data_IF_434136627366
#
_entry.id   IF_434136627366
#
_cell.length_a   1.000
_cell.length_b   1.000
_cell.length_c   1.000
_cell.angle_alpha   90.00
_cell.angle_beta   90.00
_cell.angle_gamma   90.00
#
_symmetry.space_group_name_H-M   'P 1'
#
loop_
_entity.id
_entity.type
_entity.pdbx_description
1 polymer ?
#
# COMPACT_ATOMS: atom_id res chain seq x y z
N UNK A 1 20.44 -3.31 44.34
CA UNK A 1 20.05 -4.63 45.24
C UNK A 1 21.09 -4.57 46.38
N UNK A 2 20.96 -4.91 47.33
CA UNK A 2 21.94 -5.02 48.18
C UNK A 2 23.06 -6.14 47.99
N UNK A 3 24.69 -5.96 48.16
CA UNK A 3 25.88 -6.56 47.54
C UNK A 3 25.06 -7.61 48.67
N UNK A 4 25.94 -8.81 47.83
CA UNK A 4 25.84 -10.46 48.27
C UNK A 4 26.93 -10.39 49.44
N UNK A 5 28.06 -9.58 49.43
CA UNK A 5 29.14 -9.45 50.36
C UNK A 5 28.61 -8.76 51.72
N UNK A 6 27.29 -7.78 51.52
CA UNK A 6 27.23 -7.15 52.53
C UNK A 6 26.23 -8.18 53.86
N UNK A 7 24.86 -8.78 52.54
CA UNK A 7 24.32 -10.17 53.36
C UNK A 7 25.19 -10.86 54.22
N UNK A 8 26.41 -11.69 53.90
CA UNK A 8 27.26 -12.44 55.06
C UNK A 8 27.92 -11.63 56.00
N UNK A 9 28.17 -10.52 55.49
CA UNK A 9 28.31 -9.53 56.76
C UNK A 9 27.81 -8.94 57.50
N UNK A 10 26.66 -8.83 57.85
CA UNK A 10 25.35 -8.50 58.35
C UNK A 10 24.93 -9.81 59.22
N UNK A 11 24.96 -10.65 58.50
CA UNK A 11 24.75 -12.59 59.06
C UNK A 11 25.40 -12.82 60.03
N UNK A 12 26.59 -11.38 60.28
CA UNK A 12 28.27 -12.73 61.24
C UNK A 12 28.90 -13.90 60.76
N UNK A 13 28.53 -13.98 59.25
CA UNK A 13 29.38 -15.44 58.66
C UNK A 13 30.52 -14.94 58.48
N UNK A 14 31.29 -15.95 59.05
CA UNK A 14 33.01 -15.76 58.55
C UNK A 14 33.33 -16.34 57.44
N UNK A 15 33.55 -15.94 56.58
CA UNK A 15 33.99 -16.60 55.08
C UNK A 15 35.69 -16.98 55.01
N UNK A 16 35.71 -17.78 54.28
CA UNK A 16 37.18 -18.08 54.13
C UNK A 16 37.49 -17.19 52.85
N UNK A 17 39.15 -16.74 53.12
CA UNK A 17 39.69 -15.60 52.55
C UNK A 17 39.28 -15.73 50.39
N UNK A 18 39.61 -17.26 50.31
CA UNK A 18 38.44 -17.10 48.58
C UNK A 18 37.92 -17.08 48.64
N UNK A 19 36.77 -17.76 49.43
CA UNK A 19 35.44 -17.25 49.73
C UNK A 19 34.92 -15.84 49.28
N UNK A 20 35.30 -15.18 50.18
CA UNK A 20 35.31 -13.25 50.42
C UNK A 20 35.89 -12.86 49.22
N UNK A 21 37.12 -13.47 48.34
CA UNK A 21 37.33 -13.06 47.23
C UNK A 21 36.52 -13.37 45.63
N UNK A 22 36.02 -14.34 45.87
CA UNK A 22 34.90 -15.05 44.58
C UNK A 22 33.43 -14.12 44.71
N UNK A 23 33.04 -14.18 46.04
CA UNK A 23 31.80 -13.16 46.27
C UNK A 23 31.92 -11.27 45.53
N UNK A 24 33.14 -11.10 46.29
CA UNK A 24 33.42 -9.67 45.70
C UNK A 24 33.14 -9.52 43.85
N UNK A 25 34.07 -10.90 43.46
CA UNK A 25 34.06 -10.91 42.17
C UNK A 25 32.40 -11.14 41.15
N UNK A 26 31.92 -11.83 41.73
CA UNK A 26 30.13 -11.47 42.01
C UNK A 26 29.73 -10.74 41.85
N UNK A 27 29.83 -9.88 42.86
CA UNK A 27 29.29 -8.79 43.28
C UNK A 27 29.42 -7.94 42.16
N UNK A 28 30.70 -7.94 41.38
CA UNK A 28 31.31 -6.82 40.36
C UNK A 28 30.59 -7.17 39.08
N UNK A 29 30.54 -8.47 38.76
CA UNK A 29 30.28 -9.51 37.72
C UNK A 29 28.61 -8.65 37.95
N UNK A 30 28.03 -8.99 38.93
CA UNK A 30 26.40 -8.57 39.26
C UNK A 30 25.75 -7.30 38.94
N UNK A 31 26.31 -6.06 39.18
CA UNK A 31 26.54 -4.72 39.28
C UNK A 31 27.09 -4.60 37.82
N UNK A 32 27.90 -5.19 37.38
CA UNK A 32 28.23 -5.18 35.43
C UNK A 32 27.04 -5.53 34.54
N UNK A 33 26.12 -6.58 34.99
CA UNK A 33 25.11 -7.15 34.10
C UNK A 33 23.71 -6.15 34.69
N UNK A 34 23.52 -5.80 36.18
CA UNK A 34 22.40 -4.95 36.06
C UNK A 34 22.73 -3.30 35.40
N UNK A 35 24.06 -2.99 34.92
CA UNK A 35 24.05 -1.71 34.44
C UNK A 35 23.55 -2.02 32.57
N UNK A 36 24.14 -3.22 32.24
CA UNK A 36 23.85 -3.60 30.90
C UNK A 36 22.05 -4.12 30.73
N UNK A 37 21.96 -4.43 31.76
CA UNK A 37 19.96 -4.79 31.91
C UNK A 37 18.80 -3.38 31.62
N UNK A 38 20.07 -2.43 32.46
CA UNK A 38 19.50 -0.92 32.50
C UNK A 38 19.65 -0.30 31.07
N UNK A 39 20.96 -0.11 30.66
CA UNK A 39 21.55 0.25 28.93
C UNK A 39 20.38 -0.55 27.77
N UNK A 40 20.46 -1.83 28.30
CA UNK A 40 19.46 -2.12 26.91
C UNK A 40 17.83 -2.28 26.98
N UNK A 41 17.55 -2.21 28.42
CA UNK A 41 15.93 -1.41 28.90
C UNK A 41 15.44 -0.23 27.73
N UNK A 42 16.37 0.87 28.51
CA UNK A 42 16.26 2.26 27.72
C UNK A 42 16.57 1.80 26.39
N UNK A 43 17.42 1.56 25.79
CA UNK A 43 17.45 1.42 24.65
C UNK A 43 16.45 0.61 23.82
N UNK A 44 15.91 -0.31 24.25
CA UNK A 44 14.16 -1.20 23.79
C UNK A 44 13.25 0.16 23.97
N UNK A 45 13.63 1.14 24.95
CA UNK A 45 11.88 1.70 24.83
C UNK A 45 12.27 2.82 23.96
N UNK A 46 13.58 3.14 23.47
CA UNK A 46 13.91 4.19 22.41
C UNK A 46 13.40 3.62 21.43
N UNK A 47 13.89 2.07 20.59
CA UNK A 47 13.88 1.47 19.52
C UNK A 47 11.82 1.57 19.48
N UNK A 48 11.19 1.53 20.60
CA UNK A 48 9.85 1.05 20.47
C UNK A 48 9.12 2.62 20.26
N UNK A 49 9.82 3.66 20.86
CA UNK A 49 9.34 4.82 20.69
C UNK A 49 9.70 5.44 19.17
N UNK A 50 10.39 4.67 18.10
CA UNK A 50 10.91 4.72 16.63
C UNK A 50 9.70 4.29 15.95
N UNK A 51 9.79 2.96 16.15
CA UNK A 51 9.08 1.94 15.64
C UNK A 51 7.74 2.43 15.66
N UNK A 52 7.01 2.64 16.33
CA UNK A 52 5.61 2.71 16.77
C UNK A 52 5.28 4.15 15.90
N UNK A 53 5.42 4.93 15.78
CA UNK A 53 5.27 6.04 14.33
C UNK A 53 5.50 5.69 13.48
N UNK A 54 6.42 5.10 13.05
CA UNK A 54 7.21 4.55 11.45
C UNK A 54 5.94 3.21 11.15
N UNK A 55 5.09 2.72 11.74
CA UNK A 55 4.53 1.66 11.78
C UNK A 55 3.09 2.17 11.63
N UNK A 56 2.75 3.58 12.11
CA UNK A 56 1.57 4.21 11.82
C UNK A 56 1.93 4.96 10.33
N UNK A 57 2.73 5.36 9.98
CA UNK A 57 3.25 6.18 8.43
C UNK A 57 3.00 5.17 7.59
N UNK A 58 3.41 4.15 8.18
CA UNK A 58 3.86 2.63 6.91
C UNK A 58 2.04 2.73 6.62
N UNK A 59 1.12 2.25 7.80
CA UNK A 59 -0.14 2.22 7.65
C UNK A 59 -0.94 3.47 7.01
N UNK A 60 -0.05 4.22 7.33
CA UNK A 60 -1.60 5.77 6.83
C UNK A 60 -0.50 5.74 4.97
N UNK A 61 0.64 5.61 4.64
CA UNK A 61 0.78 5.70 3.68
C UNK A 61 0.05 4.61 2.59
N UNK A 62 -0.01 3.50 3.19
CA UNK A 62 -1.12 1.85 2.75
C UNK A 62 -2.05 2.38 2.15
N UNK A 63 -3.03 2.79 3.01
CA UNK A 63 -4.20 3.53 3.29
C UNK A 63 -4.44 4.24 2.10
N UNK A 64 -3.63 5.33 1.81
CA UNK A 64 -3.39 6.16 0.43
C UNK A 64 -3.12 5.83 -0.77
N UNK A 65 -2.33 4.88 -0.91
CA UNK A 65 -2.35 4.00 -1.87
C UNK A 65 -3.06 3.31 -2.37
N UNK A 66 -3.89 2.45 -1.37
CA UNK A 66 -5.51 1.62 -1.91
C UNK A 66 -6.07 2.73 -2.21
N UNK A 67 -6.17 4.31 -1.19
CA UNK A 67 -7.11 4.87 -2.21
C UNK A 67 -6.74 5.53 -3.39
N UNK A 68 -5.95 5.75 -3.86
CA UNK A 68 -4.77 6.23 -4.78
C UNK A 68 -5.45 5.22 -5.97
N UNK A 69 -5.05 3.94 -6.13
CA UNK A 69 -5.91 2.61 -6.61
C UNK A 69 -6.78 2.96 -6.82
N UNK A 70 -7.38 2.42 -5.97
CA UNK A 70 -9.34 2.86 -6.39
C UNK A 70 -9.81 3.83 -7.06
N UNK A 71 -9.63 5.26 -6.85
CA UNK A 71 -9.46 6.57 -7.66
C UNK A 71 -8.73 6.29 -8.78
N UNK A 72 -7.92 5.93 -9.05
CA UNK A 72 -6.86 5.66 -10.69
C UNK A 72 -7.67 4.96 -11.59
N UNK A 73 -8.37 3.77 -10.92
CA UNK A 73 -9.40 2.51 -11.34
C UNK A 73 -10.60 3.30 -12.10
N UNK A 74 -11.15 4.43 -11.32
CA UNK A 74 -12.38 5.05 -11.50
C UNK A 74 -12.37 5.66 -13.11
N UNK A 75 -13.30 5.38 -13.95
CA UNK A 75 -13.32 6.01 -15.05
C UNK A 75 -14.16 7.09 -14.89
N UNK A 76 -14.22 8.72 -15.54
CA UNK A 76 -15.24 9.81 -15.45
C UNK A 76 -16.48 9.45 -16.05
N UNK A 77 -17.25 9.94 -16.11
CA UNK A 77 -18.91 9.48 -17.29
C UNK A 77 -18.56 9.68 -18.65
N UNK A 78 -17.47 9.92 -19.10
CA UNK A 78 -17.32 10.34 -20.83
C UNK A 78 -16.33 8.99 -21.05
N UNK A 79 -15.57 8.59 -20.29
CA UNK A 79 -14.73 7.81 -20.55
C UNK A 79 -15.99 6.39 -20.14
N UNK A 80 -16.81 6.48 -19.01
CA UNK A 80 -17.46 5.25 -18.88
C UNK A 80 -18.06 4.64 -20.18
N UNK A 81 -18.85 6.29 -20.77
CA UNK A 81 -19.73 6.16 -22.12
C UNK A 81 -19.02 5.73 -23.38
N UNK A 82 -18.04 6.32 -23.28
CA UNK A 82 -17.10 5.64 -24.48
C UNK A 82 -16.91 4.38 -24.34
N UNK A 83 -16.21 3.86 -23.12
CA UNK A 83 -16.38 2.19 -22.70
C UNK A 83 -17.38 1.46 -23.42
N UNK A 84 -18.07 2.03 -22.80
CA UNK A 84 -19.49 1.14 -22.91
C UNK A 84 -19.95 1.38 -24.26
N UNK A 85 -20.03 2.40 -25.18
CA UNK A 85 -20.05 2.83 -27.20
C UNK A 85 -19.10 1.78 -27.66
N UNK A 86 -18.39 0.74 -27.33
CA UNK A 86 -17.12 0.53 -27.76
C UNK A 86 -17.29 -1.19 -27.45
N UNK A 87 -17.82 -1.34 -26.01
CA UNK A 87 -18.12 -2.55 -25.81
C UNK A 87 -19.03 -3.32 -26.58
N UNK A 88 -20.25 -2.23 -26.56
CA UNK A 88 -21.72 -2.57 -27.79
C UNK A 88 -21.42 -2.22 -29.32
N UNK A 89 -20.28 -2.52 -29.34
CA UNK A 89 -20.02 -1.56 -31.20
C UNK A 89 -19.67 -3.06 -31.80
N UNK A 90 -19.50 -4.44 -31.31
CA UNK A 90 -19.12 -5.59 -31.84
C UNK A 90 -17.61 -5.11 -32.22
N UNK A 91 -16.85 -4.42 -31.89
CA UNK A 91 -15.27 -4.04 -32.17
C UNK A 91 -15.04 -3.17 -33.08
N UNK A 92 -15.91 -2.33 -33.81
CA UNK A 92 -16.14 -1.52 -34.92
C UNK A 92 -16.59 -0.40 -34.41
N UNK A 93 -16.01 0.63 -33.87
CA UNK A 93 -16.29 1.43 -33.44
C UNK A 93 -14.96 2.59 -33.40
N UNK A 94 -15.40 3.61 -34.82
CA UNK A 94 -14.20 4.86 -35.27
C UNK A 94 -13.88 5.63 -34.25
N UNK A 95 -12.66 6.04 -34.00
CA UNK A 95 -12.19 6.59 -32.98
C UNK A 95 -12.68 8.04 -33.11
N UNK A 96 -12.51 8.70 -34.39
CA UNK A 96 -12.91 9.71 -34.78
C UNK A 96 -14.66 9.82 -35.09
N UNK A 97 -15.69 8.84 -35.55
CA UNK A 97 -16.27 9.21 -35.41
C UNK A 97 -17.23 8.92 -33.95
N UNK A 98 -16.83 8.28 -33.04
CA UNK A 98 -16.93 8.11 -31.70
C UNK A 98 -17.11 8.91 -31.22
N UNK A 99 -15.78 9.86 -31.21
CA UNK A 99 -15.59 11.24 -30.41
C UNK A 99 -16.71 12.57 -30.83
N UNK A 100 -16.61 12.70 -32.40
CA UNK A 100 -17.70 13.51 -33.13
C UNK A 100 -19.11 12.76 -32.35
N UNK A 101 -19.52 11.68 -31.89
CA UNK A 101 -20.95 11.40 -31.67
C UNK A 101 -21.28 11.89 -30.30
N UNK A 102 -20.37 12.01 -29.29
CA UNK A 102 -20.31 12.30 -28.14
C UNK A 102 -19.75 14.04 -27.83
N UNK A 103 -20.03 14.53 -29.15
CA UNK A 103 -19.11 16.14 -28.93
C UNK A 103 -18.20 16.87 -28.70
N UNK A 104 -16.89 15.35 -28.50
CA UNK A 104 -15.50 15.44 -28.41
C UNK A 104 -15.23 16.47 -29.66
N UNK A 105 -13.95 17.20 -28.83
CA UNK A 105 -12.79 17.99 -29.73
C UNK A 105 -11.99 16.54 -30.11
N UNK A 106 -11.28 16.61 -31.19
CA UNK A 106 -9.71 15.99 -31.74
C UNK A 106 -9.02 15.47 -30.12
N UNK A 107 -8.68 16.16 -29.80
CA UNK A 107 -7.83 16.19 -28.63
C UNK A 107 -8.41 15.48 -27.59
N UNK A 108 -9.43 15.94 -27.07
CA UNK A 108 -10.35 15.18 -26.18
C UNK A 108 -10.76 13.44 -26.12
N UNK A 109 -10.85 13.61 -27.52
CA UNK A 109 -10.96 11.98 -28.11
C UNK A 109 -10.03 11.41 -28.02
N UNK A 110 -8.49 11.85 -28.59
CA UNK A 110 -7.31 11.41 -28.11
C UNK A 110 -7.41 11.23 -26.86
N UNK A 111 -7.25 11.94 -25.68
CA UNK A 111 -7.02 11.65 -24.54
C UNK A 111 -7.68 10.77 -23.73
N UNK A 112 -9.24 10.81 -23.75
CA UNK A 112 -9.91 9.04 -23.63
C UNK A 112 -9.74 8.17 -24.41
N UNK A 113 -9.25 8.25 -25.72
CA UNK A 113 -8.71 6.65 -26.09
C UNK A 113 -7.44 6.15 -25.65
N UNK A 114 -7.10 7.10 -25.43
CA UNK A 114 -5.27 7.24 -24.86
C UNK A 114 -5.46 6.44 -23.13
N UNK A 115 -6.24 7.02 -22.50
CA UNK A 115 -6.85 6.35 -20.98
C UNK A 115 -7.32 5.35 -21.12
N UNK A 116 -8.04 5.16 -21.95
CA UNK A 116 -8.93 3.41 -21.93
C UNK A 116 -7.88 2.79 -22.62
N UNK A 117 -7.07 3.24 -23.22
CA UNK A 117 -5.79 1.56 -24.14
C UNK A 117 -4.76 1.83 -22.97
N UNK A 118 -4.30 2.34 -22.04
CA UNK A 118 -2.88 2.68 -21.30
C UNK A 118 -3.61 1.89 -20.01
N UNK A 119 -4.87 1.55 -19.88
CA UNK A 119 -5.70 0.91 -18.95
C UNK A 119 -6.19 -0.89 -19.02
N UNK A 120 -5.73 -0.36 -20.50
CA UNK A 120 -6.26 -2.05 -20.71
C UNK A 120 -7.35 -2.62 -21.29
N UNK A 121 -8.41 -1.22 -20.83
CA UNK A 121 -9.42 -1.43 -21.82
C UNK A 121 -10.25 -1.54 -22.66
N UNK A 122 -9.54 -0.53 -23.42
CA UNK A 122 -9.77 -1.65 -25.35
C UNK A 122 -8.24 -2.02 -26.28
N UNK A 123 -8.87 -2.26 -26.94
CA UNK A 123 -7.21 -2.26 -28.05
C UNK A 123 -7.78 -2.01 -29.16
N UNK A 124 -6.77 -1.29 -30.02
CA UNK A 124 -7.25 -0.89 -31.65
C UNK A 124 -7.41 -2.40 -32.83
N UNK A 125 -8.05 -2.46 -33.21
CA UNK A 125 -8.50 -3.41 -34.46
C UNK A 125 -8.34 -2.64 -35.62
N UNK A 126 -7.43 -3.45 -37.11
CA UNK A 126 -7.20 -2.78 -37.83
C UNK A 126 -7.85 -2.03 -38.11
N UNK A 127 -7.20 -0.84 -38.78
CA UNK A 127 -7.82 0.65 -40.12
C UNK A 127 -8.59 0.09 -40.68
N UNK A 128 -10.17 0.94 -40.70
CA UNK A 128 -11.21 0.29 -41.83
C UNK A 128 -10.55 0.91 -42.91
N UNK A 129 -10.86 0.32 -44.29
CA UNK A 129 -10.66 0.65 -45.52
C UNK A 129 -10.97 1.58 -46.24
N UNK A 130 -11.92 2.42 -45.88
CA UNK A 130 -12.17 3.43 -46.72
C UNK A 130 -12.30 4.91 -45.87
N UNK A 131 -11.46 4.93 -44.29
CA UNK A 131 -11.02 6.29 -43.95
C UNK A 131 -10.05 6.26 -43.04
N UNK A 132 -8.87 5.33 -43.08
CA UNK A 132 -8.03 5.38 -42.03
C UNK A 132 -8.01 5.72 -40.68
N UNK A 133 -9.47 5.52 -39.97
CA UNK A 133 -9.64 5.82 -39.01
C UNK A 133 -9.60 4.07 -38.28
N UNK A 134 -8.84 4.39 -37.17
CA UNK A 134 -8.26 3.27 -36.19
C UNK A 134 -10.02 2.77 -35.28
N UNK A 135 -9.70 1.43 -35.61
CA UNK A 135 -11.08 0.99 -34.65
C UNK A 135 -10.56 0.36 -33.40
N UNK A 136 -11.83 0.31 -32.29
CA UNK A 136 -11.46 -0.27 -31.35
C UNK A 136 -12.52 -1.60 -30.67
N UNK A 137 -11.74 -2.10 -30.05
CA UNK A 137 -13.19 -3.05 -29.58
C UNK A 137 -12.22 -3.15 -27.72
N UNK A 138 -13.35 -3.65 -27.06
CA UNK A 138 -13.45 -4.01 -25.83
C UNK A 138 -12.73 -4.76 -25.48
N UNK A 139 -11.77 -4.67 -24.44
CA UNK A 139 -10.81 -6.27 -23.64
C UNK A 139 -11.60 -6.46 -22.47
N UNK A 140 -11.06 -7.55 -22.40
CA UNK A 140 -12.46 -8.44 -21.06
C UNK A 140 -11.78 -7.52 -19.57
N UNK A 141 -11.09 -6.68 -19.48
CA UNK A 141 -10.68 -5.81 -18.37
C UNK A 141 -11.69 -5.00 -18.38
N UNK A 142 -12.07 -4.31 -19.64
CA UNK A 142 -13.13 -2.95 -19.63
C UNK A 142 -14.61 -3.69 -19.35
N UNK A 143 -14.99 -4.90 -20.05
CA UNK A 143 -16.06 -5.34 -19.76
C UNK A 143 -16.32 -5.64 -18.19
N UNK A 144 -15.28 -6.07 -17.73
CA UNK A 144 -15.38 -6.20 -16.12
C UNK A 144 -15.60 -4.55 -15.51
N UNK A 145 -14.71 -4.41 -15.54
CA UNK A 145 -14.97 -2.51 -15.10
C UNK A 145 -16.68 -2.25 -15.47
N UNK A 146 -17.42 -2.51 -16.37
CA UNK A 146 -18.64 -2.06 -16.91
C UNK A 146 -19.60 -2.80 -15.93
N UNK A 147 -19.36 -4.24 -16.23
CA UNK A 147 -19.98 -4.96 -15.23
C UNK A 147 -20.21 -5.04 -13.67
N UNK A 148 -18.82 -4.28 -12.93
CA UNK A 148 -18.68 -4.42 -11.44
C UNK A 148 -19.84 -2.46 -11.27
N UNK A 149 -19.10 -1.59 -11.90
CA UNK A 149 -19.88 -0.24 -12.41
C UNK A 149 -21.91 -0.07 -12.42
N UNK A 150 -21.92 -1.11 -12.47
CA UNK A 150 -23.59 -1.78 -13.13
C UNK A 150 -24.25 -2.55 -11.82
N UNK A 151 -23.24 -3.06 -10.99
CA UNK A 151 -23.84 -3.88 -9.55
C UNK A 151 -23.85 -2.53 -8.29
N UNK A 152 -22.54 -1.70 -8.40
CA UNK A 152 -23.02 -0.45 -7.34
C UNK A 152 -23.68 0.71 -7.45
N UNK A 153 -24.26 0.56 -9.14
CA UNK A 153 -25.31 1.45 -9.12
C UNK A 153 -26.41 1.12 -8.84
N UNK A 154 -26.50 -0.58 -8.67
CA UNK A 154 -28.09 -1.33 -8.00
C UNK A 154 -27.75 -1.28 -7.07
N UNK A 155 -27.10 -1.39 -6.40
CA UNK A 155 -26.95 -1.54 -4.47
C UNK A 155 -27.26 -0.24 -4.24
N UNK A 156 -26.66 0.99 -4.56
CA UNK A 156 -26.85 2.72 -4.16
C UNK A 156 -28.49 2.73 -4.37
N UNK A 157 -29.40 2.22 -4.51
CA UNK A 157 -30.43 2.44 -5.04
C UNK A 157 -31.47 1.64 -3.88
N UNK A 158 -30.93 1.15 -3.17
CA UNK A 158 -32.13 -0.03 -2.24
C UNK A 158 -31.44 0.76 -0.76
#
# INVERSE_FOLDING_TARGET
MAKVSDFFSSQGITLALEQKRQMLALDKEFESLESKVQILSAENLKLRAEVNPLKQEIQRLKDKIEKDESSAHDLDEVATKLLMAIANSDGRMPKGATGRHFGLSQAQTDYYFDLLYERGYIFPTASSTRAQDILYRAEPEGRKYLGARAVEISEAGT
#
